data_IF_472825665339
#
_entry.id   IF_472825665339
#
_cell.length_a   1.000
_cell.length_b   1.000
_cell.length_c   1.000
_cell.angle_alpha   90.00
_cell.angle_beta   90.00
_cell.angle_gamma   90.00
#
_symmetry.space_group_name_H-M   'P 1'
#
loop_
_entity.id
_entity.type
_entity.pdbx_description
1 polymer ?
2 branched ?
3 branched ?
4 non-polymer ?
#
# COMPACT_ATOMS: atom_id res chain seq x y z
N UNK A 19 4.06 12.56 -23.34
CA UNK A 19 2.65 12.54 -22.95
C UNK A 19 2.55 12.77 -21.42
N UNK A 20 1.55 12.17 -20.73
CA UNK A 20 1.39 12.31 -19.28
C UNK A 20 1.83 11.02 -18.58
N UNK A 21 3.10 10.99 -18.17
CA UNK A 21 3.72 9.85 -17.50
C UNK A 21 3.31 9.85 -16.02
N UNK A 22 2.61 8.80 -15.53
CA UNK A 22 2.18 8.79 -14.13
C UNK A 22 3.34 8.66 -13.15
N UNK A 23 3.20 9.26 -11.95
CA UNK A 23 4.23 9.26 -10.91
C UNK A 23 3.84 8.42 -9.69
N UNK A 24 2.55 8.12 -9.57
CA UNK A 24 2.01 7.36 -8.45
C UNK A 24 0.64 7.83 -8.01
N UNK A 25 0.12 7.27 -6.91
CA UNK A 25 -1.19 7.66 -6.39
C UNK A 25 -1.16 7.75 -4.88
N UNK A 26 -1.84 8.78 -4.35
CA UNK A 26 -2.01 9.04 -2.92
C UNK A 26 -3.45 8.69 -2.55
N UNK A 27 -3.64 7.81 -1.56
CA UNK A 27 -4.96 7.41 -1.09
C UNK A 27 -5.19 8.04 0.27
N UNK A 28 -5.84 9.21 0.29
CA UNK A 28 -6.09 9.98 1.50
C UNK A 28 -7.60 10.09 1.84
N UNK A 29 -7.89 10.36 3.10
CA UNK A 29 -9.25 10.50 3.61
C UNK A 29 -9.61 11.92 4.00
N UNK A 30 -10.76 12.41 3.48
CA UNK A 30 -11.28 13.76 3.73
C UNK A 30 -12.70 13.66 4.31
N UNK A 31 -12.98 14.44 5.37
CA UNK A 31 -14.31 14.46 5.99
C UNK A 31 -15.20 15.46 5.24
N UNK A 32 -16.38 15.02 4.75
CA UNK A 32 -17.25 15.93 3.97
C UNK A 32 -17.85 17.05 4.81
N UNK A 33 -18.02 18.22 4.18
CA UNK A 33 -18.60 19.43 4.74
C UNK A 33 -20.00 19.61 4.14
N UNK A 34 -21.01 19.87 5.00
CA UNK A 34 -22.39 20.06 4.55
C UNK A 34 -22.55 21.43 3.89
N UNK A 35 -23.06 21.44 2.66
CA UNK A 35 -23.31 22.66 1.89
C UNK A 35 -24.78 23.05 2.13
N UNK A 36 -25.05 24.23 2.76
CA UNK A 36 -26.45 24.62 3.02
C UNK A 36 -27.26 24.70 1.73
N UNK A 37 -28.29 23.83 1.66
CA UNK A 37 -29.15 23.59 0.50
C UNK A 37 -30.54 24.18 0.65
N UNK A 38 -31.19 24.44 -0.51
CA UNK A 38 -32.55 24.97 -0.63
C UNK A 38 -33.60 23.87 -0.46
N UNK A 39 -33.26 22.65 -0.86
CA UNK A 39 -34.14 21.49 -0.77
C UNK A 39 -34.05 20.71 0.52
N UNK A 40 -34.75 19.55 0.56
CA UNK A 40 -34.78 18.64 1.71
C UNK A 40 -33.53 17.73 1.74
N UNK A 41 -32.87 17.58 0.57
CA UNK A 41 -31.66 16.77 0.38
C UNK A 41 -30.45 17.41 1.09
N UNK A 42 -29.41 16.60 1.34
CA UNK A 42 -28.16 17.00 1.97
C UNK A 42 -27.06 17.02 0.91
N UNK A 43 -26.40 18.17 0.73
CA UNK A 43 -25.29 18.31 -0.22
C UNK A 43 -23.98 18.25 0.55
N UNK A 44 -23.14 17.27 0.22
CA UNK A 44 -21.83 17.08 0.86
C UNK A 44 -20.70 17.43 -0.08
N UNK A 45 -19.71 18.17 0.43
CA UNK A 45 -18.53 18.62 -0.31
C UNK A 45 -17.26 18.21 0.42
N UNK A 46 -16.31 17.64 -0.33
CA UNK A 46 -15.00 17.27 0.22
C UNK A 46 -13.99 18.26 -0.32
N UNK A 47 -13.69 19.29 0.50
CA UNK A 47 -12.80 20.40 0.15
C UNK A 47 -11.42 19.86 -0.20
N UNK A 48 -11.01 20.09 -1.45
CA UNK A 48 -9.71 19.67 -1.98
C UNK A 48 -8.70 20.79 -1.83
N UNK A 49 -7.43 20.47 -1.46
CA UNK A 49 -6.42 21.53 -1.32
C UNK A 49 -6.06 22.12 -2.69
N UNK A 50 -5.92 23.46 -2.76
CA UNK A 50 -5.57 24.16 -4.00
C UNK A 50 -4.07 23.92 -4.28
N UNK A 51 -3.77 22.81 -4.97
CA UNK A 51 -2.42 22.39 -5.34
C UNK A 51 -2.25 22.60 -6.83
N UNK A 52 -1.31 23.46 -7.23
CA UNK A 52 -1.08 23.78 -8.64
C UNK A 52 0.04 22.93 -9.26
N UNK A 53 -0.24 21.64 -9.47
CA UNK A 53 0.63 20.64 -10.10
C UNK A 53 -0.20 19.77 -11.06
N UNK A 54 0.45 19.13 -12.05
CA UNK A 54 -0.21 18.22 -12.98
C UNK A 54 -0.67 16.98 -12.23
N UNK A 55 -2.00 16.85 -11.99
CA UNK A 55 -2.56 15.72 -11.24
C UNK A 55 -4.03 15.45 -11.55
N UNK A 56 -4.48 14.22 -11.22
CA UNK A 56 -5.86 13.75 -11.35
C UNK A 56 -6.40 13.41 -9.97
N UNK A 57 -7.58 13.93 -9.62
CA UNK A 57 -8.19 13.75 -8.30
C UNK A 57 -9.52 12.98 -8.41
N UNK A 58 -9.55 11.74 -7.89
CA UNK A 58 -10.75 10.92 -7.92
C UNK A 58 -11.18 10.64 -6.48
N UNK A 59 -12.21 11.34 -5.99
CA UNK A 59 -12.66 11.11 -4.64
C UNK A 59 -13.88 10.20 -4.63
N UNK A 60 -13.77 9.08 -3.88
CA UNK A 60 -14.78 8.04 -3.71
C UNK A 60 -15.61 8.35 -2.47
N UNK A 61 -16.94 8.41 -2.63
CA UNK A 61 -17.87 8.69 -1.54
C UNK A 61 -18.20 7.37 -0.84
N UNK A 62 -17.54 7.13 0.32
CA UNK A 62 -17.69 5.90 1.11
C UNK A 62 -18.74 6.15 2.20
N UNK A 63 -19.79 5.31 2.22
CA UNK A 63 -20.87 5.36 3.22
C UNK A 63 -20.54 4.25 4.24
N UNK A 64 -19.77 4.64 5.29
CA UNK A 64 -19.24 3.78 6.35
C UNK A 64 -20.34 2.95 7.05
N UNK A 65 -21.49 3.57 7.39
CA UNK A 65 -22.63 2.94 8.08
C UNK A 65 -23.14 1.71 7.34
N UNK A 66 -23.30 1.81 6.01
CA UNK A 66 -23.80 0.72 5.16
C UNK A 66 -22.66 -0.15 4.63
N UNK A 67 -21.38 0.24 4.94
CA UNK A 67 -20.12 -0.40 4.55
C UNK A 67 -20.05 -0.58 3.02
N UNK A 68 -20.53 0.43 2.30
CA UNK A 68 -20.63 0.48 0.85
C UNK A 68 -20.23 1.86 0.32
N UNK A 69 -20.19 2.01 -1.01
CA UNK A 69 -19.82 3.24 -1.69
C UNK A 69 -20.85 3.62 -2.76
N UNK A 70 -20.76 4.86 -3.28
CA UNK A 70 -21.65 5.39 -4.31
C UNK A 70 -21.13 4.95 -5.69
N UNK A 71 -22.07 4.57 -6.60
CA UNK A 71 -21.83 4.05 -7.96
C UNK A 71 -20.83 4.90 -8.78
N UNK A 72 -20.90 6.23 -8.68
CA UNK A 72 -20.00 7.14 -9.41
C UNK A 72 -19.08 7.91 -8.44
N UNK A 73 -17.90 8.29 -8.94
CA UNK A 73 -16.89 9.06 -8.20
C UNK A 73 -16.67 10.40 -8.91
N UNK A 74 -16.38 11.47 -8.13
CA UNK A 74 -16.14 12.80 -8.70
C UNK A 74 -14.70 12.90 -9.18
N UNK A 75 -14.52 13.17 -10.49
CA UNK A 75 -13.20 13.28 -11.10
C UNK A 75 -12.81 14.74 -11.33
N UNK A 76 -11.68 15.14 -10.75
CA UNK A 76 -11.09 16.48 -10.83
C UNK A 76 -9.71 16.39 -11.50
N UNK A 77 -9.25 17.51 -12.09
CA UNK A 77 -7.92 17.58 -12.71
C UNK A 77 -7.25 18.90 -12.36
N UNK A 78 -5.96 18.83 -12.03
CA UNK A 78 -5.15 19.98 -11.66
C UNK A 78 -4.02 20.21 -12.68
N UNK A 79 -3.56 21.47 -12.80
CA UNK A 79 -2.51 21.88 -13.72
C UNK A 79 -1.45 22.77 -13.01
N UNK A 80 -0.26 23.07 -13.58
CA UNK A 80 0.71 23.92 -12.88
C UNK A 80 0.22 25.35 -12.62
N UNK A 81 -0.85 25.79 -13.31
CA UNK A 81 -1.42 27.14 -13.14
C UNK A 81 -2.89 27.12 -12.65
N UNK A 82 -3.41 25.93 -12.25
CA UNK A 82 -4.78 25.79 -11.72
C UNK A 82 -4.90 24.60 -10.74
N UNK A 83 -5.63 24.81 -9.65
CA UNK A 83 -5.90 23.79 -8.64
C UNK A 83 -6.92 22.77 -9.11
N UNK A 84 -7.27 21.75 -8.28
CA UNK A 84 -8.23 20.73 -8.75
C UNK A 84 -9.58 21.32 -9.17
N UNK A 85 -9.93 21.12 -10.46
CA UNK A 85 -11.16 21.59 -11.08
C UNK A 85 -11.97 20.37 -11.53
N UNK A 86 -13.28 20.35 -11.24
CA UNK A 86 -14.18 19.25 -11.59
C UNK A 86 -14.41 19.15 -13.10
N UNK A 87 -14.38 17.91 -13.61
CA UNK A 87 -14.58 17.61 -15.03
C UNK A 87 -15.86 16.80 -15.25
N UNK A 88 -15.93 15.59 -14.67
CA UNK A 88 -17.05 14.66 -14.83
C UNK A 88 -17.16 13.66 -13.66
N UNK A 89 -18.32 12.99 -13.56
CA UNK A 89 -18.58 11.96 -12.56
C UNK A 89 -18.43 10.58 -13.22
N UNK A 90 -17.22 9.99 -13.10
CA UNK A 90 -16.88 8.68 -13.67
C UNK A 90 -17.32 7.57 -12.72
N UNK A 91 -17.56 6.35 -13.26
CA UNK A 91 -18.00 5.18 -12.52
C UNK A 91 -16.92 4.66 -11.57
N UNK A 92 -17.34 4.17 -10.39
CA UNK A 92 -16.46 3.61 -9.36
C UNK A 92 -16.08 2.20 -9.78
N UNK A 93 -14.85 2.02 -10.28
CA UNK A 93 -14.36 0.73 -10.76
C UNK A 93 -13.79 -0.11 -9.63
N UNK A 94 -12.98 0.50 -8.74
CA UNK A 94 -12.35 -0.20 -7.61
C UNK A 94 -12.90 0.35 -6.28
N UNK A 95 -14.02 -0.19 -5.75
CA UNK A 95 -14.54 0.30 -4.48
C UNK A 95 -13.72 -0.20 -3.30
N UNK A 96 -13.73 0.56 -2.17
CA UNK A 96 -12.97 0.21 -0.97
C UNK A 96 -13.42 -1.15 -0.40
N UNK A 97 -14.74 -1.39 -0.36
CA UNK A 97 -15.31 -2.65 0.14
C UNK A 97 -15.55 -3.60 -1.06
N UNK A 98 -16.67 -3.44 -1.77
CA UNK A 98 -17.05 -4.21 -2.96
C UNK A 98 -17.10 -5.71 -2.76
N UNK A 99 -16.17 -6.43 -3.44
CA UNK A 99 -15.94 -7.90 -3.41
C UNK A 99 -17.19 -8.73 -3.84
N UNK A 100 -18.16 -8.09 -4.56
CA UNK A 100 -19.43 -8.68 -5.05
C UNK A 100 -20.33 -9.20 -3.88
N UNK A 101 -19.97 -8.85 -2.63
CA UNK A 101 -20.74 -9.21 -1.43
C UNK A 101 -22.03 -8.37 -1.37
N UNK A 102 -21.97 -7.17 -1.98
CA UNK A 102 -23.05 -6.19 -2.08
C UNK A 102 -22.91 -5.35 -3.37
N UNK A 103 -23.98 -4.62 -3.76
CA UNK A 103 -24.00 -3.75 -4.93
C UNK A 103 -23.86 -2.29 -4.51
N UNK A 104 -23.13 -1.48 -5.32
CA UNK A 104 -22.88 -0.06 -5.07
C UNK A 104 -24.18 0.76 -4.98
N UNK A 105 -24.15 1.84 -4.18
CA UNK A 105 -25.30 2.71 -3.94
C UNK A 105 -25.55 3.64 -5.12
N UNK A 106 -26.80 3.64 -5.63
CA UNK A 106 -27.24 4.43 -6.77
C UNK A 106 -28.28 5.50 -6.36
N UNK A 107 -28.90 6.18 -7.35
CA UNK A 107 -29.93 7.22 -7.16
C UNK A 107 -31.15 6.63 -6.43
N UNK A 108 -31.49 5.36 -6.74
CA UNK A 108 -32.57 4.58 -6.14
C UNK A 108 -32.36 4.45 -4.61
N UNK A 109 -31.09 4.36 -4.19
CA UNK A 109 -30.67 4.24 -2.80
C UNK A 109 -30.49 5.61 -2.11
N UNK A 110 -30.77 6.68 -2.85
CA UNK A 110 -30.71 8.06 -2.37
C UNK A 110 -29.36 8.76 -2.44
N UNK A 111 -28.48 8.30 -3.34
CA UNK A 111 -27.13 8.89 -3.51
C UNK A 111 -26.87 9.22 -4.97
N UNK A 112 -26.52 10.49 -5.25
CA UNK A 112 -26.24 10.96 -6.61
C UNK A 112 -25.18 12.07 -6.61
N UNK A 113 -24.27 12.02 -7.58
CA UNK A 113 -23.22 13.04 -7.76
C UNK A 113 -23.64 13.91 -8.94
N UNK A 114 -23.75 15.26 -8.75
CA UNK A 114 -24.16 16.10 -9.87
C UNK A 114 -22.98 16.27 -10.83
N UNK A 115 -23.29 16.16 -12.13
CA UNK A 115 -22.35 16.17 -13.23
C UNK A 115 -22.36 17.52 -14.00
N UNK A 116 -22.80 18.61 -13.33
CA UNK A 116 -22.86 19.94 -13.92
C UNK A 116 -21.55 20.71 -13.69
N UNK A 117 -21.02 21.31 -14.78
CA UNK A 117 -19.78 22.10 -14.78
C UNK A 117 -20.09 23.60 -14.83
N UNK A 118 -21.32 23.96 -15.26
CA UNK A 118 -21.80 25.34 -15.37
C UNK A 118 -22.19 25.87 -13.99
N UNK A 119 -22.99 25.08 -13.25
CA UNK A 119 -23.42 25.38 -11.88
C UNK A 119 -22.21 25.18 -10.95
N UNK A 120 -22.13 26.01 -9.91
CA UNK A 120 -21.03 26.00 -8.94
C UNK A 120 -20.80 24.71 -8.17
N UNK A 121 -21.81 23.82 -8.16
CA UNK A 121 -21.73 22.51 -7.52
C UNK A 121 -21.00 21.53 -8.46
N UNK A 122 -20.85 20.29 -8.03
CA UNK A 122 -20.17 19.28 -8.84
C UNK A 122 -18.69 19.28 -8.58
N UNK A 123 -18.14 18.14 -8.19
CA UNK A 123 -18.88 16.90 -8.00
C UNK A 123 -19.24 16.67 -6.55
N UNK A 124 -20.29 17.34 -6.08
CA UNK A 124 -20.78 17.23 -4.72
C UNK A 124 -21.86 16.15 -4.64
N UNK A 125 -21.84 15.37 -3.56
CA UNK A 125 -22.77 14.27 -3.35
C UNK A 125 -24.10 14.76 -2.79
N UNK A 126 -25.21 14.30 -3.42
CA UNK A 126 -26.58 14.56 -3.02
C UNK A 126 -27.08 13.39 -2.19
N UNK A 127 -27.49 13.63 -0.95
CA UNK A 127 -28.04 12.58 -0.09
C UNK A 127 -29.51 12.94 0.15
N UNK A 128 -30.39 12.32 -0.64
CA UNK A 128 -31.84 12.54 -0.61
C UNK A 128 -32.46 11.87 0.64
N UNK A 129 -33.64 12.34 1.14
CA UNK A 129 -34.24 11.69 2.34
C UNK A 129 -34.60 10.20 2.13
N UNK A 130 -34.51 9.72 0.87
CA UNK A 130 -34.73 8.34 0.43
C UNK A 130 -33.69 7.38 1.02
N UNK A 131 -32.46 7.89 1.27
CA UNK A 131 -31.34 7.12 1.85
C UNK A 131 -31.57 6.87 3.35
N UNK A 132 -30.99 5.76 3.87
CA UNK A 132 -31.08 5.29 5.26
C UNK A 132 -30.76 6.41 6.25
N UNK A 133 -31.53 6.46 7.36
CA UNK A 133 -31.39 7.44 8.44
C UNK A 133 -30.32 6.93 9.45
N UNK A 134 -29.16 7.58 9.55
CA UNK A 134 -28.74 8.75 8.79
C UNK A 134 -27.38 8.52 8.17
N UNK A 135 -27.37 8.05 6.92
CA UNK A 135 -26.18 7.70 6.15
C UNK A 135 -25.32 8.90 5.73
N UNK A 136 -25.93 10.12 5.59
CA UNK A 136 -25.26 11.36 5.19
C UNK A 136 -24.10 11.74 6.14
N UNK A 137 -24.35 11.66 7.46
CA UNK A 137 -23.35 11.99 8.50
C UNK A 137 -22.22 10.95 8.56
N UNK A 138 -22.45 9.76 7.97
CA UNK A 138 -21.53 8.63 7.94
C UNK A 138 -20.57 8.67 6.74
N UNK A 139 -20.90 9.46 5.69
CA UNK A 139 -20.11 9.57 4.45
C UNK A 139 -18.68 10.09 4.76
N UNK A 140 -17.68 9.51 4.07
CA UNK A 140 -16.26 9.86 4.13
C UNK A 140 -15.67 9.73 2.73
N UNK A 141 -14.79 10.67 2.36
CA UNK A 141 -14.15 10.68 1.04
C UNK A 141 -12.85 9.92 1.05
N UNK A 142 -12.58 9.24 -0.07
CA UNK A 142 -11.34 8.53 -0.31
C UNK A 142 -10.73 9.16 -1.56
N UNK A 143 -9.87 10.16 -1.35
CA UNK A 143 -9.22 10.89 -2.44
C UNK A 143 -8.10 10.06 -3.04
N UNK A 144 -8.14 9.91 -4.38
CA UNK A 144 -7.11 9.22 -5.15
C UNK A 144 -6.43 10.27 -6.03
N UNK A 145 -5.47 10.99 -5.41
CA UNK A 145 -4.66 12.04 -6.04
C UNK A 145 -3.51 11.34 -6.77
N UNK A 146 -3.46 11.49 -8.10
CA UNK A 146 -2.44 10.84 -8.91
C UNK A 146 -1.68 11.87 -9.76
N UNK A 147 -0.46 12.30 -9.32
CA UNK A 147 0.30 13.26 -10.12
C UNK A 147 0.88 12.65 -11.38
N UNK A 148 1.19 13.51 -12.37
CA UNK A 148 1.81 13.11 -13.63
C UNK A 148 2.85 14.17 -14.05
N UNK A 149 3.68 13.82 -15.05
CA UNK A 149 4.71 14.72 -15.58
C UNK A 149 4.90 14.48 -17.09
N UNK A 150 5.38 15.52 -17.79
CA UNK A 150 5.67 15.47 -19.22
C UNK A 150 7.02 14.75 -19.47
N UNK A 151 7.83 14.61 -18.41
CA UNK A 151 9.15 13.97 -18.43
C UNK A 151 9.03 12.45 -18.30
N UNK A 152 9.54 11.71 -19.30
CA UNK A 152 9.50 10.24 -19.32
C UNK A 152 10.57 9.62 -18.40
N UNK A 153 11.60 10.42 -18.03
CA UNK A 153 12.73 9.99 -17.19
C UNK A 153 12.47 10.18 -15.68
N UNK A 154 11.28 10.69 -15.30
CA UNK A 154 10.92 10.91 -13.89
C UNK A 154 10.10 9.73 -13.36
N UNK A 155 10.60 9.06 -12.30
CA UNK A 155 10.00 7.87 -11.69
C UNK A 155 9.17 8.16 -10.42
N UNK A 156 9.43 9.30 -9.75
CA UNK A 156 8.73 9.72 -8.54
C UNK A 156 8.64 11.25 -8.48
N UNK A 157 7.70 11.88 -7.72
CA UNK A 157 7.64 13.36 -7.72
C UNK A 157 8.91 13.99 -7.16
N UNK A 158 9.43 15.02 -7.85
CA UNK A 158 10.63 15.75 -7.44
C UNK A 158 10.37 16.56 -6.17
N UNK A 159 11.46 17.02 -5.50
CA UNK A 159 11.41 17.75 -4.25
C UNK A 159 10.50 18.99 -4.27
N UNK A 160 10.56 19.82 -5.34
CA UNK A 160 9.71 21.01 -5.42
C UNK A 160 8.23 20.64 -5.67
N UNK A 161 7.95 19.46 -6.27
CA UNK A 161 6.59 19.00 -6.50
C UNK A 161 5.96 18.53 -5.18
N UNK A 162 6.75 17.82 -4.35
CA UNK A 162 6.32 17.33 -3.03
C UNK A 162 6.08 18.49 -2.08
N UNK A 163 6.78 19.62 -2.31
CA UNK A 163 6.66 20.87 -1.55
C UNK A 163 5.28 21.47 -1.80
N UNK A 164 4.84 21.50 -3.07
CA UNK A 164 3.55 22.04 -3.51
C UNK A 164 2.39 21.16 -3.04
N UNK A 165 2.59 19.83 -3.00
CA UNK A 165 1.59 18.84 -2.61
C UNK A 165 1.53 18.58 -1.09
N UNK A 166 2.22 19.42 -0.29
CA UNK A 166 2.31 19.32 1.18
C UNK A 166 0.95 19.07 1.86
N UNK A 167 -0.10 19.83 1.47
CA UNK A 167 -1.46 19.73 2.04
C UNK A 167 -2.05 18.33 1.84
N UNK A 168 -1.83 17.72 0.66
CA UNK A 168 -2.32 16.39 0.31
C UNK A 168 -1.52 15.33 1.09
N UNK A 169 -0.19 15.51 1.14
CA UNK A 169 0.75 14.65 1.84
C UNK A 169 0.49 14.60 3.35
N UNK A 170 -0.02 15.72 3.92
CA UNK A 170 -0.32 15.83 5.35
C UNK A 170 -1.73 15.31 5.70
N UNK A 171 -2.53 14.92 4.69
CA UNK A 171 -3.86 14.33 4.92
C UNK A 171 -3.71 12.90 5.48
N UNK A 172 -4.69 12.36 6.25
CA UNK A 172 -4.53 10.99 6.76
C UNK A 172 -4.73 9.94 5.66
N UNK A 173 -3.95 8.85 5.69
CA UNK A 173 -4.05 7.76 4.72
C UNK A 173 -5.38 7.03 4.90
N UNK A 174 -6.01 6.64 3.77
CA UNK A 174 -7.30 5.95 3.81
C UNK A 174 -7.36 4.88 2.72
N UNK A 175 -7.26 3.63 3.15
CA UNK A 175 -7.32 2.45 2.29
C UNK A 175 -6.14 2.22 1.39
N UNK A 176 -4.97 2.85 1.69
CA UNK A 176 -3.75 2.71 0.88
C UNK A 176 -3.37 1.22 0.81
N UNK A 177 -3.30 0.67 -0.45
CA UNK A 177 -3.15 -0.78 -0.61
C UNK A 177 -1.84 -1.36 -0.08
N UNK A 178 -1.91 -2.63 0.37
CA UNK A 178 -0.78 -3.41 0.88
C UNK A 178 0.14 -3.81 -0.26
N UNK A 179 -0.43 -4.12 -1.44
CA UNK A 179 0.31 -4.53 -2.64
C UNK A 179 0.88 -3.31 -3.37
N UNK A 180 2.22 -3.23 -3.36
CA UNK A 180 2.99 -2.20 -4.06
C UNK A 180 3.19 -2.70 -5.49
N UNK A 181 2.61 -2.03 -6.53
CA UNK A 181 2.75 -2.54 -7.91
C UNK A 181 4.20 -2.65 -8.39
N UNK A 182 4.53 -3.59 -9.29
CA UNK A 182 5.94 -3.71 -9.74
C UNK A 182 6.36 -2.58 -10.68
N UNK A 183 7.64 -2.18 -10.62
CA UNK A 183 8.19 -1.13 -11.48
C UNK A 183 8.60 -1.73 -12.84
N UNK A 184 8.59 -0.90 -13.91
CA UNK A 184 8.91 -1.29 -15.28
C UNK A 184 10.29 -1.97 -15.41
N UNK A 185 10.28 -3.27 -15.76
CA UNK A 185 11.46 -4.12 -15.92
C UNK A 185 11.57 -4.63 -17.36
N UNK B 19 8.75 -15.75 -18.50
CA UNK B 19 8.93 -17.02 -17.79
C UNK B 19 8.29 -16.97 -16.39
N UNK B 20 8.25 -15.76 -15.76
CA UNK B 20 7.62 -15.48 -14.46
C UNK B 20 7.35 -13.97 -14.34
N UNK B 21 6.09 -13.57 -14.58
CA UNK B 21 5.68 -12.17 -14.57
C UNK B 21 5.31 -11.73 -13.13
N UNK B 22 5.93 -10.63 -12.62
CA UNK B 22 5.62 -10.18 -11.25
C UNK B 22 4.24 -9.51 -11.12
N UNK B 23 3.62 -9.64 -9.93
CA UNK B 23 2.29 -9.10 -9.65
C UNK B 23 2.32 -7.94 -8.63
N UNK B 24 3.44 -7.82 -7.92
CA UNK B 24 3.63 -6.78 -6.91
C UNK B 24 4.39 -7.27 -5.70
N UNK B 25 4.50 -6.43 -4.65
CA UNK B 25 5.20 -6.78 -3.42
C UNK B 25 4.46 -6.31 -2.19
N UNK B 26 4.43 -7.17 -1.16
CA UNK B 26 3.84 -6.90 0.14
C UNK B 26 4.96 -6.66 1.14
N UNK B 27 4.93 -5.51 1.84
CA UNK B 27 5.93 -5.17 2.86
C UNK B 27 5.30 -5.29 4.23
N UNK B 28 5.48 -6.46 4.86
CA UNK B 28 4.87 -6.77 6.15
C UNK B 28 5.92 -6.99 7.25
N UNK B 29 5.47 -6.84 8.49
CA UNK B 29 6.30 -7.02 9.67
C UNK B 29 5.96 -8.28 10.43
N UNK B 30 7.01 -9.02 10.82
CA UNK B 30 6.89 -10.26 11.60
C UNK B 30 7.82 -10.18 12.82
N UNK B 31 7.29 -10.54 14.01
CA UNK B 31 8.07 -10.55 15.24
C UNK B 31 8.83 -11.88 15.34
N UNK B 32 10.18 -11.84 15.49
CA UNK B 32 10.95 -13.10 15.55
C UNK B 32 10.68 -13.92 16.81
N UNK B 33 10.73 -15.26 16.65
CA UNK B 33 10.54 -16.25 17.70
C UNK B 33 11.91 -16.86 18.04
N UNK B 34 12.24 -16.94 19.33
CA UNK B 34 13.51 -17.51 19.78
C UNK B 34 13.50 -19.03 19.66
N UNK B 35 14.49 -19.58 18.94
CA UNK B 35 14.64 -21.02 18.72
C UNK B 35 15.59 -21.55 19.81
N UNK B 36 15.11 -22.45 20.71
CA UNK B 36 15.98 -22.96 21.77
C UNK B 36 17.18 -23.74 21.24
N UNK B 37 18.36 -23.43 21.78
CA UNK B 37 19.63 -24.07 21.44
C UNK B 37 20.57 -24.06 22.63
N UNK B 38 21.26 -25.20 22.89
CA UNK B 38 22.21 -25.35 24.00
C UNK B 38 23.56 -24.65 23.68
N UNK B 39 23.47 -23.48 23.06
CA UNK B 39 24.61 -22.64 22.69
C UNK B 39 24.44 -21.24 23.23
N UNK B 40 25.58 -20.55 23.47
CA UNK B 40 25.66 -19.19 24.02
C UNK B 40 24.94 -18.16 23.13
N UNK B 41 24.89 -18.41 21.81
CA UNK B 41 24.23 -17.54 20.82
C UNK B 41 22.70 -17.66 20.86
N UNK B 42 22.01 -16.66 20.29
CA UNK B 42 20.55 -16.61 20.18
C UNK B 42 20.14 -16.88 18.73
N UNK B 43 19.19 -17.81 18.50
CA UNK B 43 18.70 -18.11 17.16
C UNK B 43 17.29 -17.57 17.03
N UNK B 44 17.07 -16.65 16.08
CA UNK B 44 15.78 -16.02 15.84
C UNK B 44 15.18 -16.52 14.54
N UNK B 45 13.89 -16.86 14.57
CA UNK B 45 13.13 -17.35 13.42
C UNK B 45 11.88 -16.51 13.21
N UNK B 46 11.62 -16.11 11.97
CA UNK B 46 10.42 -15.36 11.62
C UNK B 46 9.51 -16.31 10.85
N UNK B 47 8.56 -16.91 11.59
CA UNK B 47 7.62 -17.91 11.07
C UNK B 47 6.81 -17.33 9.92
N UNK B 48 6.99 -17.92 8.75
CA UNK B 48 6.31 -17.53 7.52
C UNK B 48 5.04 -18.33 7.35
N UNK B 49 3.92 -17.71 6.89
CA UNK B 49 2.68 -18.48 6.70
C UNK B 49 2.82 -19.46 5.54
N UNK B 50 2.31 -20.70 5.71
CA UNK B 50 2.36 -21.74 4.68
C UNK B 50 1.33 -21.39 3.59
N UNK B 51 1.77 -20.58 2.61
CA UNK B 51 0.95 -20.11 1.49
C UNK B 51 1.44 -20.82 0.23
N UNK B 52 0.52 -21.61 -0.39
CA UNK B 52 0.79 -22.42 -1.58
C UNK B 52 0.49 -21.63 -2.88
N UNK B 53 1.29 -20.57 -3.14
CA UNK B 53 1.20 -19.73 -4.34
C UNK B 53 2.62 -19.46 -4.88
N UNK B 54 2.74 -19.15 -6.18
CA UNK B 54 4.02 -18.81 -6.80
C UNK B 54 4.49 -17.43 -6.28
N UNK B 55 5.49 -17.40 -5.38
CA UNK B 55 5.97 -16.18 -4.74
C UNK B 55 7.42 -16.26 -4.25
N UNK B 56 8.03 -15.08 -4.01
CA UNK B 56 9.39 -14.91 -3.49
C UNK B 56 9.29 -14.18 -2.16
N UNK B 57 9.95 -14.71 -1.11
CA UNK B 57 9.90 -14.15 0.24
C UNK B 57 11.28 -13.70 0.69
N UNK B 58 11.47 -12.38 0.85
CA UNK B 58 12.75 -11.81 1.29
C UNK B 58 12.53 -11.10 2.61
N UNK B 59 12.94 -11.72 3.73
CA UNK B 59 12.75 -11.08 5.03
C UNK B 59 14.06 -10.44 5.48
N UNK B 60 13.98 -9.12 5.77
CA UNK B 60 15.08 -8.28 6.22
C UNK B 60 15.09 -8.25 7.75
N UNK B 61 16.25 -8.56 8.35
CA UNK B 61 16.41 -8.56 9.81
C UNK B 61 16.78 -7.15 10.26
N UNK B 62 15.79 -6.40 10.77
CA UNK B 62 15.96 -5.02 11.22
C UNK B 62 16.23 -5.01 12.73
N UNK B 63 17.38 -4.42 13.14
CA UNK B 63 17.76 -4.26 14.54
C UNK B 63 17.40 -2.83 14.93
N UNK B 64 16.16 -2.66 15.44
CA UNK B 64 15.51 -1.39 15.80
C UNK B 64 16.36 -0.55 16.79
N UNK B 65 16.91 -1.19 17.84
CA UNK B 65 17.73 -0.53 18.89
C UNK B 65 18.92 0.22 18.31
N UNK B 66 19.66 -0.41 17.36
CA UNK B 66 20.83 0.17 16.73
C UNK B 66 20.48 0.98 15.47
N UNK B 67 19.18 1.05 15.11
CA UNK B 67 18.67 1.75 13.92
C UNK B 67 19.48 1.30 12.69
N UNK B 68 19.61 -0.03 12.52
CA UNK B 68 20.36 -0.65 11.44
C UNK B 68 19.79 -2.03 11.10
N UNK B 69 20.32 -2.65 10.03
CA UNK B 69 19.90 -3.97 9.56
C UNK B 69 21.12 -4.87 9.33
N UNK B 70 20.87 -6.18 9.13
CA UNK B 70 21.91 -7.18 8.88
C UNK B 70 22.27 -7.15 7.38
N UNK B 71 23.58 -7.24 7.06
CA UNK B 71 24.16 -7.21 5.71
C UNK B 71 23.49 -8.17 4.70
N UNK B 72 22.92 -9.29 5.19
CA UNK B 72 22.27 -10.31 4.36
C UNK B 72 20.80 -10.52 4.78
N UNK B 73 19.96 -10.91 3.80
CA UNK B 73 18.53 -11.19 3.97
C UNK B 73 18.25 -12.63 3.61
N UNK B 74 17.31 -13.27 4.32
CA UNK B 74 16.94 -14.67 4.05
C UNK B 74 15.94 -14.72 2.89
N UNK B 75 16.31 -15.41 1.80
CA UNK B 75 15.47 -15.52 0.60
C UNK B 75 14.80 -16.89 0.55
N UNK B 76 13.45 -16.87 0.49
CA UNK B 76 12.57 -18.03 0.40
C UNK B 76 11.78 -18.00 -0.90
N UNK B 77 11.31 -19.16 -1.37
CA UNK B 77 10.48 -19.24 -2.57
C UNK B 77 9.34 -20.23 -2.36
N UNK B 78 8.14 -19.84 -2.82
CA UNK B 78 6.93 -20.64 -2.70
C UNK B 78 6.40 -21.04 -4.08
N UNK B 79 5.68 -22.17 -4.15
CA UNK B 79 5.08 -22.72 -5.36
C UNK B 79 3.61 -23.08 -5.11
N UNK B 80 2.76 -23.46 -6.11
CA UNK B 80 1.37 -23.81 -5.79
C UNK B 80 1.25 -25.18 -5.09
N UNK B 81 2.37 -25.93 -4.98
CA UNK B 81 2.42 -27.24 -4.33
C UNK B 81 3.32 -27.26 -3.07
N UNK B 82 3.93 -26.10 -2.72
CA UNK B 82 4.82 -25.98 -1.56
C UNK B 82 4.86 -24.54 -1.02
N UNK B 83 4.83 -24.42 0.30
CA UNK B 83 4.90 -23.14 1.01
C UNK B 83 6.29 -22.53 0.96
N UNK B 84 6.53 -21.35 1.58
CA UNK B 84 7.87 -20.73 1.51
C UNK B 84 8.99 -21.64 2.04
N UNK B 85 9.93 -21.98 1.15
CA UNK B 85 11.09 -22.83 1.42
C UNK B 85 12.36 -22.00 1.21
N UNK B 86 13.31 -22.09 2.16
CA UNK B 86 14.58 -21.34 2.11
C UNK B 86 15.49 -21.84 0.99
N UNK B 87 16.12 -20.88 0.28
CA UNK B 87 17.04 -21.16 -0.82
C UNK B 87 18.46 -20.69 -0.50
N UNK B 88 18.63 -19.38 -0.25
CA UNK B 88 19.94 -18.76 0.01
C UNK B 88 19.80 -17.43 0.79
N UNK B 89 20.93 -16.95 1.35
CA UNK B 89 21.01 -15.69 2.06
C UNK B 89 21.65 -14.64 1.15
N UNK B 90 20.79 -13.86 0.45
CA UNK B 90 21.20 -12.82 -0.50
C UNK B 90 21.49 -11.51 0.24
N UNK B 91 22.34 -10.64 -0.33
CA UNK B 91 22.74 -9.36 0.25
C UNK B 91 21.58 -8.36 0.30
N UNK B 92 21.55 -7.55 1.38
CA UNK B 92 20.54 -6.51 1.60
C UNK B 92 20.88 -5.31 0.73
N UNK B 93 20.15 -5.13 -0.38
CA UNK B 93 20.40 -4.05 -1.34
C UNK B 93 19.67 -2.77 -0.92
N UNK B 94 18.40 -2.88 -0.50
CA UNK B 94 17.58 -1.73 -0.10
C UNK B 94 17.24 -1.83 1.41
N UNK B 95 18.11 -1.32 2.32
CA UNK B 95 17.79 -1.39 3.75
C UNK B 95 16.73 -0.36 4.16
N UNK B 96 16.12 -0.58 5.32
CA UNK B 96 15.07 0.24 5.91
C UNK B 96 15.54 1.67 6.26
N UNK B 97 16.56 1.80 7.13
CA UNK B 97 17.06 3.08 7.66
C UNK B 97 17.86 3.90 6.62
N UNK B 98 17.90 3.43 5.37
CA UNK B 98 18.57 4.09 4.25
C UNK B 98 20.08 4.17 4.36
N UNK B 99 20.67 3.41 5.31
CA UNK B 99 22.11 3.37 5.55
C UNK B 99 22.84 2.78 4.36
N UNK B 100 24.02 3.34 4.04
CA UNK B 100 24.87 2.89 2.94
C UNK B 100 25.35 1.47 3.20
N UNK B 101 25.48 0.66 2.13
CA UNK B 101 25.97 -0.72 2.25
C UNK B 101 27.45 -0.66 2.64
N UNK B 102 27.88 -1.56 3.56
CA UNK B 102 29.20 -1.74 4.22
C UNK B 102 29.06 -1.39 5.70
N UNK B 103 28.07 -0.53 6.03
CA UNK B 103 27.72 -0.08 7.37
C UNK B 103 26.80 -1.07 8.07
N UNK B 104 26.11 -1.93 7.29
CA UNK B 104 25.17 -2.93 7.78
C UNK B 104 25.86 -3.95 8.69
N UNK B 105 25.17 -4.35 9.76
CA UNK B 105 25.63 -5.26 10.81
C UNK B 105 26.07 -6.61 10.23
N UNK B 106 27.38 -6.90 10.36
CA UNK B 106 28.02 -8.13 9.87
C UNK B 106 28.30 -9.11 11.03
N UNK B 107 29.05 -10.20 10.73
CA UNK B 107 29.44 -11.26 11.69
C UNK B 107 30.29 -10.64 12.81
N UNK B 108 31.14 -9.65 12.46
CA UNK B 108 32.00 -8.89 13.38
C UNK B 108 31.16 -8.18 14.45
N UNK B 109 29.95 -7.73 14.06
CA UNK B 109 28.99 -7.03 14.92
C UNK B 109 28.07 -8.01 15.67
N UNK B 110 28.28 -9.31 15.48
CA UNK B 110 27.54 -10.39 16.14
C UNK B 110 26.25 -10.83 15.50
N UNK B 111 26.10 -10.60 14.18
CA UNK B 111 24.89 -10.98 13.43
C UNK B 111 25.25 -11.78 12.18
N UNK B 112 24.67 -12.98 12.05
CA UNK B 112 24.93 -13.87 10.91
C UNK B 112 23.69 -14.69 10.56
N UNK B 113 23.39 -14.79 9.25
CA UNK B 113 22.27 -15.58 8.72
C UNK B 113 22.83 -16.91 8.20
N UNK B 114 22.24 -18.04 8.64
CA UNK B 114 22.65 -19.38 8.24
C UNK B 114 22.27 -19.65 6.79
N UNK B 115 23.28 -19.95 5.96
CA UNK B 115 23.10 -20.24 4.53
C UNK B 115 22.95 -21.75 4.26
N UNK B 116 22.77 -22.54 5.35
CA UNK B 116 22.61 -23.99 5.29
C UNK B 116 21.21 -24.37 4.78
N UNK B 117 21.16 -25.23 3.75
CA UNK B 117 19.94 -25.75 3.17
C UNK B 117 19.54 -27.01 3.94
N UNK B 118 20.55 -27.85 4.26
CA UNK B 118 20.41 -29.08 5.04
C UNK B 118 21.38 -29.05 6.24
N UNK B 119 20.90 -29.30 7.48
CA UNK B 119 19.51 -29.66 7.80
C UNK B 119 18.87 -28.59 8.71
N UNK B 120 17.95 -27.83 8.13
CA UNK B 120 17.20 -26.77 8.80
C UNK B 120 18.00 -25.59 9.32
N UNK B 121 17.37 -24.79 10.19
CA UNK B 121 17.89 -23.59 10.87
C UNK B 121 18.34 -22.47 9.89
N UNK B 122 17.79 -22.48 8.67
CA UNK B 122 18.05 -21.49 7.64
C UNK B 122 16.75 -21.01 6.99
N UNK B 123 16.61 -19.70 6.76
CA UNK B 123 17.55 -18.63 7.04
C UNK B 123 17.26 -17.93 8.35
N UNK B 124 17.67 -18.55 9.46
CA UNK B 124 17.48 -18.02 10.79
C UNK B 124 18.67 -17.18 11.21
N UNK B 125 18.41 -16.07 11.90
CA UNK B 125 19.44 -15.13 12.34
C UNK B 125 20.11 -15.60 13.63
N UNK B 126 21.45 -15.58 13.63
CA UNK B 126 22.30 -15.90 14.77
C UNK B 126 22.71 -14.61 15.44
N UNK B 127 22.39 -14.45 16.73
CA UNK B 127 22.79 -13.26 17.49
C UNK B 127 23.75 -13.75 18.57
N UNK B 128 25.05 -13.60 18.30
CA UNK B 128 26.14 -14.04 19.17
C UNK B 128 26.29 -13.10 20.39
N UNK B 129 26.87 -13.59 21.53
CA UNK B 129 26.97 -12.75 22.73
C UNK B 129 27.82 -11.48 22.58
N UNK B 130 28.74 -11.38 21.59
CA UNK B 130 29.58 -10.19 21.43
C UNK B 130 28.78 -8.99 20.85
N UNK B 131 27.53 -9.22 20.41
CA UNK B 131 26.64 -8.16 19.92
C UNK B 131 26.14 -7.33 21.10
N UNK B 132 25.73 -6.06 20.86
CA UNK B 132 25.23 -5.13 21.90
C UNK B 132 24.10 -5.79 22.71
N UNK B 133 24.16 -5.67 24.05
CA UNK B 133 23.17 -6.27 24.95
C UNK B 133 21.77 -5.63 24.72
N UNK B 134 20.80 -6.47 24.39
CA UNK B 134 19.43 -6.06 24.12
C UNK B 134 19.12 -5.93 22.63
N UNK B 135 20.08 -6.29 21.76
CA UNK B 135 19.94 -6.23 20.30
C UNK B 135 19.04 -7.33 19.77
N UNK B 136 19.18 -8.57 20.31
CA UNK B 136 18.42 -9.75 19.91
C UNK B 136 16.91 -9.55 20.11
N UNK B 137 16.51 -9.03 21.29
CA UNK B 137 15.11 -8.77 21.66
C UNK B 137 14.50 -7.63 20.84
N UNK B 138 15.35 -6.79 20.23
CA UNK B 138 14.98 -5.62 19.43
C UNK B 138 14.76 -5.93 17.95
N UNK B 139 15.26 -7.10 17.47
CA UNK B 139 15.16 -7.54 16.07
C UNK B 139 13.69 -7.67 15.65
N UNK B 140 13.38 -7.24 14.41
CA UNK B 140 12.08 -7.30 13.75
C UNK B 140 12.28 -7.62 12.28
N UNK B 141 11.42 -8.47 11.71
CA UNK B 141 11.50 -8.85 10.30
C UNK B 141 10.67 -7.94 9.43
N UNK B 142 11.19 -7.67 8.22
CA UNK B 142 10.52 -6.91 7.19
C UNK B 142 10.38 -7.86 6.00
N UNK B 143 9.25 -8.56 5.93
CA UNK B 143 8.97 -9.52 4.87
C UNK B 143 8.60 -8.82 3.57
N UNK B 144 9.29 -9.17 2.49
CA UNK B 144 9.02 -8.66 1.15
C UNK B 144 8.51 -9.86 0.31
N UNK B 145 7.20 -10.13 0.46
CA UNK B 145 6.49 -11.20 -0.24
C UNK B 145 6.10 -10.66 -1.62
N UNK B 146 6.64 -11.28 -2.68
CA UNK B 146 6.37 -10.82 -4.04
C UNK B 146 5.80 -11.97 -4.91
N UNK B 147 4.46 -12.01 -5.11
CA UNK B 147 3.88 -13.08 -5.94
C UNK B 147 4.20 -12.89 -7.43
N UNK B 148 4.19 -13.99 -8.21
CA UNK B 148 4.46 -13.95 -9.64
C UNK B 148 3.68 -15.02 -10.38
N UNK B 149 3.05 -14.65 -11.50
CA UNK B 149 2.24 -15.54 -12.33
C UNK B 149 2.90 -15.83 -13.68
N UNK B 150 2.58 -16.99 -14.27
CA UNK B 150 3.08 -17.37 -15.59
C UNK B 150 2.22 -16.72 -16.69
N UNK B 151 1.11 -16.06 -16.29
CA UNK B 151 0.17 -15.36 -17.15
C UNK B 151 0.60 -13.90 -17.33
N UNK B 152 1.06 -13.57 -18.54
CA UNK B 152 1.54 -12.24 -18.94
C UNK B 152 0.43 -11.18 -18.93
N UNK B 153 -0.84 -11.60 -19.09
CA UNK B 153 -2.01 -10.72 -19.13
C UNK B 153 -2.59 -10.40 -17.73
N UNK B 154 -1.98 -10.92 -16.65
CA UNK B 154 -2.41 -10.67 -15.27
C UNK B 154 -1.60 -9.52 -14.67
N UNK B 155 -2.30 -8.44 -14.24
CA UNK B 155 -1.69 -7.21 -13.70
C UNK B 155 -1.67 -7.15 -12.15
N UNK B 156 -2.57 -7.91 -11.49
CA UNK B 156 -2.68 -7.96 -10.02
C UNK B 156 -3.12 -9.37 -9.58
N UNK B 157 -2.89 -9.81 -8.32
CA UNK B 157 -3.33 -11.17 -7.93
C UNK B 157 -4.84 -11.35 -8.02
N UNK B 158 -5.28 -12.48 -8.61
CA UNK B 158 -6.71 -12.80 -8.78
C UNK B 158 -7.34 -13.11 -7.42
N UNK B 159 -8.69 -13.12 -7.36
CA UNK B 159 -9.48 -13.32 -6.15
C UNK B 159 -9.11 -14.60 -5.38
N UNK B 160 -8.95 -15.76 -6.08
CA UNK B 160 -8.59 -17.02 -5.41
C UNK B 160 -7.14 -16.99 -4.89
N UNK B 161 -6.26 -16.17 -5.50
CA UNK B 161 -4.86 -16.04 -5.05
C UNK B 161 -4.81 -15.22 -3.76
N UNK B 162 -5.61 -14.13 -3.68
CA UNK B 162 -5.70 -13.26 -2.51
C UNK B 162 -6.33 -14.01 -1.32
N UNK B 163 -7.16 -15.02 -1.63
CA UNK B 163 -7.83 -15.89 -0.65
C UNK B 163 -6.77 -16.75 0.03
N UNK B 164 -5.84 -17.33 -0.75
CA UNK B 164 -4.74 -18.19 -0.27
C UNK B 164 -3.71 -17.40 0.52
N UNK B 165 -3.46 -16.12 0.13
CA UNK B 165 -2.48 -15.23 0.75
C UNK B 165 -3.05 -14.44 1.96
N UNK B 166 -4.26 -14.80 2.42
CA UNK B 166 -4.97 -14.15 3.54
C UNK B 166 -4.08 -13.90 4.76
N UNK B 167 -3.28 -14.90 5.19
CA UNK B 167 -2.38 -14.83 6.35
C UNK B 167 -1.33 -13.72 6.19
N UNK B 168 -0.79 -13.55 4.97
CA UNK B 168 0.21 -12.52 4.64
C UNK B 168 -0.47 -11.16 4.60
N UNK B 169 -1.65 -11.08 3.97
CA UNK B 169 -2.47 -9.88 3.83
C UNK B 169 -2.93 -9.34 5.18
N UNK B 170 -3.12 -10.23 6.17
CA UNK B 170 -3.56 -9.86 7.53
C UNK B 170 -2.38 -9.49 8.44
N UNK B 171 -1.13 -9.63 7.96
CA UNK B 171 0.07 -9.22 8.73
C UNK B 171 0.14 -7.68 8.77
N UNK B 172 0.77 -7.07 9.80
CA UNK B 172 0.84 -5.59 9.80
C UNK B 172 1.84 -5.05 8.79
N UNK B 173 1.52 -3.91 8.15
CA UNK B 173 2.40 -3.27 7.17
C UNK B 173 3.66 -2.74 7.86
N UNK B 174 4.82 -2.87 7.20
CA UNK B 174 6.09 -2.41 7.74
C UNK B 174 6.97 -1.83 6.66
N UNK B 175 7.09 -0.51 6.67
CA UNK B 175 7.89 0.24 5.73
C UNK B 175 7.36 0.36 4.31
N UNK B 176 6.08 0.03 4.10
CA UNK B 176 5.44 0.19 2.80
C UNK B 176 5.34 1.75 2.57
N UNK B 177 5.85 2.30 1.45
CA UNK B 177 5.77 3.78 1.23
C UNK B 177 4.35 4.31 1.08
N UNK B 178 4.13 5.61 1.37
CA UNK B 178 2.81 6.25 1.26
C UNK B 178 2.39 6.45 -0.21
N UNK B 179 3.37 6.77 -1.09
CA UNK B 179 3.12 6.95 -2.52
C UNK B 179 3.09 5.59 -3.21
N UNK B 180 1.92 5.20 -3.76
CA UNK B 180 1.73 3.93 -4.45
C UNK B 180 2.23 4.09 -5.89
N UNK B 181 3.33 3.40 -6.32
CA UNK B 181 3.82 3.57 -7.70
C UNK B 181 2.78 3.17 -8.75
N UNK B 182 2.82 3.75 -9.98
CA UNK B 182 1.79 3.41 -10.97
C UNK B 182 1.93 1.98 -11.51
N UNK B 183 0.79 1.32 -11.72
CA UNK B 183 0.63 -0.04 -12.23
C UNK B 183 1.06 -0.09 -13.72
N UNK B 184 1.16 -1.31 -14.29
CA UNK B 184 1.57 -1.56 -15.69
C UNK B 184 0.60 -0.89 -16.67
N UNK B 185 0.85 0.42 -16.95
CA UNK B 185 0.09 1.28 -17.85
C UNK B 185 1.04 2.14 -18.68
N UNK B 186 1.75 3.09 -18.02
CA UNK B 186 2.72 4.00 -18.65
C UNK B 186 3.78 4.48 -17.64
X LIG C 1 1.71 19.31 -17.43
X LIG C 1 3.16 19.41 -17.95
X LIG C 1 3.17 20.03 -19.35
X LIG C 1 2.18 19.37 -20.33
X LIG C 1 0.80 19.08 -19.69
X LIG C 1 0.00 18.06 -20.50
X LIG C 1 4.81 19.62 -16.11
X LIG C 1 5.67 20.61 -15.38
X LIG C 1 4.00 20.16 -17.03
X LIG C 1 4.50 19.97 -19.87
X LIG C 1 2.02 20.24 -21.45
X LIG C 1 0.94 18.55 -18.37
X LIG C 1 -1.32 17.95 -19.97
X LIG C 1 4.86 18.43 -15.87
X LIG C 2 2.35 19.76 -22.74
X LIG C 2 1.69 20.70 -23.77
X LIG C 2 2.17 20.42 -25.21
X LIG C 2 3.68 20.14 -25.33
X LIG C 2 4.18 19.19 -24.21
X LIG C 2 5.71 19.07 -24.18
X LIG C 2 -0.48 21.51 -22.99
X LIG C 2 -1.26 22.51 -23.81
X LIG C 2 0.24 20.63 -23.68
X LIG C 2 1.82 21.54 -26.02
X LIG C 2 4.02 19.66 -26.65
X LIG C 2 3.76 19.71 -22.94
X LIG C 2 6.10 18.19 -23.12
X LIG C 2 -0.53 21.52 -21.77
X LIG C 3 5.11 20.26 -27.33
X LIG C 3 4.64 20.80 -28.68
X LIG C 3 5.81 21.28 -29.53
X LIG C 3 6.93 20.25 -29.59
X LIG C 3 6.52 18.99 -28.85
X LIG C 3 7.62 17.94 -28.77
X LIG C 3 3.70 21.85 -28.49
X LIG C 3 6.30 22.53 -29.05
X LIG C 3 7.25 19.94 -30.94
X LIG C 3 6.17 19.31 -27.49
X LIG C 3 7.15 16.74 -28.18
X LIG D 1 -20.94 13.59 -17.17
X LIG D 1 -21.21 12.13 -17.52
X LIG D 1 -20.25 11.67 -18.63
X LIG D 1 -20.29 12.61 -19.84
X LIG D 1 -20.15 14.09 -19.41
X LIG D 1 -20.50 15.06 -20.55
X LIG D 1 -22.14 10.59 -15.85
X LIG D 1 -22.68 11.07 -14.53
X LIG D 1 -21.11 11.28 -16.34
X LIG D 1 -20.56 10.33 -19.01
X LIG D 1 -19.31 12.25 -20.83
X LIG D 1 -21.06 14.40 -18.34
X LIG D 1 -19.69 16.23 -20.43
X LIG D 1 -22.63 9.63 -16.42
X LIG D 2 -19.78 11.58 -21.99
X LIG D 2 -19.13 12.19 -23.24
X LIG D 2 -19.70 11.49 -24.49
X LIG D 2 -19.64 9.95 -24.40
X LIG D 2 -20.04 9.40 -23.01
X LIG D 2 -19.60 7.95 -22.84
X LIG D 2 -18.40 14.52 -23.42
X LIG D 2 -18.25 15.22 -24.74
X LIG D 2 -19.39 13.62 -23.34
X LIG D 2 -19.03 11.95 -25.67
X LIG D 2 -20.50 9.40 -25.41
X LIG D 2 -19.47 10.18 -21.95
X LIG D 2 -19.92 7.49 -21.53
X LIG D 2 -17.68 14.78 -22.47
X LIG E 1 -35.35 8.59 -3.98
X LIG E 1 -35.72 7.69 -5.16
X LIG E 1 -35.05 8.05 -6.47
X LIG E 1 -35.23 9.54 -6.79
X LIG E 1 -34.82 10.44 -5.61
X LIG E 1 -35.28 11.88 -5.83
X LIG E 1 -36.65 5.52 -4.53
X LIG E 1 -36.63 4.92 -3.15
X LIG E 1 -35.60 6.28 -4.84
X LIG E 1 -35.60 7.25 -7.53
X LIG E 1 -34.49 9.86 -7.98
X LIG E 1 -35.36 9.98 -4.36
X LIG E 1 -35.45 12.58 -4.58
X LIG E 1 -37.58 5.32 -5.29
X LIG E 2 -35.22 10.20 -9.15
X LIG E 2 -34.32 11.06 -10.05
X LIG E 2 -34.89 11.25 -11.47
X LIG E 2 -35.71 10.08 -12.05
X LIG E 2 -36.53 9.34 -10.98
X LIG E 2 -37.11 8.04 -11.50
X LIG E 2 -32.92 12.93 -9.29
X LIG E 2 -32.64 14.12 -10.16
X LIG E 2 -34.11 12.36 -9.45
X LIG E 2 -33.82 11.54 -12.37
X LIG E 2 -36.57 10.59 -13.07
X LIG E 2 -35.70 9.04 -9.84
X LIG E 2 -38.33 8.30 -12.23
X LIG E 2 -32.09 12.51 -8.50
X LIG F 1 4.46 -20.97 -11.32
X LIG F 1 3.44 -21.09 -12.46
X LIG F 1 3.92 -22.12 -13.50
X LIG F 1 5.38 -21.93 -13.94
X LIG F 1 6.33 -21.57 -12.78
X LIG F 1 7.64 -20.96 -13.29
X LIG F 1 1.13 -20.59 -11.71
X LIG F 1 -0.18 -21.22 -11.36
X LIG F 1 2.12 -21.46 -11.96
X LIG F 1 3.06 -22.07 -14.64
X LIG F 1 5.82 -23.18 -14.52
X LIG F 1 5.73 -20.60 -11.90
X LIG F 1 8.54 -20.78 -12.19
X LIG F 1 1.26 -19.37 -11.76
X LIG F 2 6.28 -23.18 -15.87
X LIG F 2 7.05 -24.49 -16.08
X LIG F 2 7.39 -24.75 -17.55
X LIG F 2 6.24 -24.43 -18.51
X LIG F 2 5.52 -23.11 -18.17
X LIG F 2 4.24 -22.90 -18.98
X LIG F 2 8.33 -25.12 -14.09
X LIG F 2 9.11 -26.40 -14.05
X LIG F 2 8.25 -24.50 -15.27
X LIG F 2 7.75 -26.14 -17.69
X LIG F 2 6.47 -24.62 -19.93
X LIG F 2 5.17 -23.09 -16.78
X LIG F 2 3.59 -21.68 -18.58
X LIG F 2 7.81 -24.68 -13.08
X LIG F 3 7.79 -24.54 -20.50
X LIG F 3 7.66 -24.09 -21.96
X LIG F 3 7.06 -25.20 -22.83
X LIG F 3 7.77 -26.52 -22.63
X LIG F 3 7.86 -26.87 -21.15
X LIG F 3 8.67 -28.11 -20.86
X LIG F 3 8.94 -23.70 -22.46
X LIG F 3 7.08 -24.82 -24.20
X LIG F 3 7.07 -27.55 -23.33
X LIG F 3 8.48 -25.79 -20.43
X LIG F 3 8.69 -28.41 -19.47
X LIG G 1 31.83 -12.23 17.42
X LIG G 1 33.09 -11.90 16.63
X LIG G 1 33.02 -12.60 15.27
X LIG G 1 32.83 -14.12 15.43
X LIG G 1 31.65 -14.44 16.38
X LIG G 1 31.63 -15.92 16.76
X LIG G 1 34.25 -9.83 17.16
X LIG G 1 33.77 -8.78 18.11
X LIG G 1 33.30 -10.47 16.48
X LIG G 1 34.24 -12.35 14.54
X LIG G 1 32.60 -14.72 14.14
X LIG G 1 31.67 -13.65 17.59
X LIG G 1 30.94 -16.12 18.01
X LIG G 1 35.44 -10.06 17.01
X LIG G 2 33.63 -15.47 13.53
X LIG G 2 32.95 -16.41 12.53
X LIG G 2 33.73 -16.74 11.24
X LIG G 2 35.20 -16.29 11.16
X LIG G 2 35.67 -15.29 12.23
X LIG G 2 36.63 -14.26 11.64
X LIG G 2 31.16 -17.92 13.22
X LIG G 2 30.71 -19.06 12.35
X LIG G 2 32.46 -17.62 13.18
X LIG G 2 33.01 -16.24 10.12
X LIG G 2 36.07 -17.42 11.13
X LIG G 2 34.56 -14.62 12.85
X LIG G 2 37.93 -14.84 11.48
X LIG G 2 30.38 -17.31 13.93
X LIG H 1 24.74 -18.84 0.06
X LIG H 1 25.74 -17.75 -0.35
X LIG H 1 25.78 -17.52 -1.87
X LIG H 1 25.71 -18.81 -2.71
X LIG H 1 24.66 -19.78 -2.15
X LIG H 1 24.65 -21.12 -2.91
X LIG H 1 26.30 -15.73 0.92
X LIG H 1 26.36 -14.32 0.42
X LIG H 1 25.40 -16.51 0.31
X LIG H 1 26.96 -16.79 -2.22
X LIG H 1 25.40 -18.46 -4.07
X LIG H 1 24.89 -20.02 -0.76
X LIG H 1 23.82 -21.00 -4.08
X LIG H 1 27.01 -16.12 1.83
#
# INVERSE_FOLDING_TARGET
SNNDACKKLQKEYEEKMKYRHPLGCYFKGINPTKVPSSGSHTILKCTLPVVKVNASWTLEWVVVKLQNSVDVTSYYESSPNSGPTFLRAILNFTPMHGLRTKNLLKVKDGFQVDNSTDNGNGGNLYVYPNATTGSADSVRCRLRMCPWTSNSKMTAPDEEMLRKMSEVLNLPNYGVPDLTPPRRDEFYTKNESPNTIVTTLVPRGSGHHHHHH
SNNDACKKLQKEYEEKMKYRHPLGCYFKGINPTKVPSSGSHTILKCTLPVVKVNASWTLEWVVVKLQNSVDVTSYYESSPNSGPTFLRAILNFTPMHGLRTKNLLKVKDGFQVDNSTDNGNGGNLYVYPNATTGSADSVRCRLRMCPWTSNSKMTAPDEEMLRKMSEVLNLPNYGVPDLTPPRRDEFYTKNESPNTIVTTLVPRGSGHHHHHH
NAG C1 C2 C3 C4 C5 C6 C7 C8 N2 O3 O4 O5 O6 O7
NAG C1 C2 C3 C4 C5 C6 C7 C8 N2 O3 O4 O5 O6 O7
MAN C1 C2 C3 C4 C5 C6 O2 O3 O4 O5 O6
NAG C1 C2 C3 C4 C5 C6 C7 C8 N2 O3 O4 O5 O6 O7
NAG C1 C2 C3 C4 C5 C6 C7 C8 N2 O3 O4 O5 O6 O7
NAG C1 C2 C3 C4 C5 C6 C7 C8 N2 O3 O4 O5 O6 O7
NAG C1 C2 C3 C4 C5 C6 C7 C8 N2 O3 O4 O5 O6 O7
NAG C1 C2 C3 C4 C5 C6 C7 C8 N2 O3 O4 O5 O6 O7
NAG C1 C2 C3 C4 C5 C6 C7 C8 N2 O3 O4 O5 O6 O7
MAN C1 C2 C3 C4 C5 C6 O2 O3 O4 O5 O6
NAG C1 C2 C3 C4 C5 C6 C7 C8 N2 O3 O4 O5 O6 O7
NAG C1 C2 C3 C4 C5 C6 C7 C8 N2 O3 O4 O5 O6 O7
NAG C1 C2 C3 C4 C5 C6 C7 C8 N2 O3 O4 O5 O6 O7
#
